data_IF_816533384259
#
_entry.id   IF_816533384259
#
_cell.length_a   1.000
_cell.length_b   1.000
_cell.length_c   1.000
_cell.angle_alpha   90.00
_cell.angle_beta   90.00
_cell.angle_gamma   90.00
#
_symmetry.space_group_name_H-M   'P 1'
#
loop_
_entity.id
_entity.type
_entity.pdbx_description
1 polymer ?
#
# COMPACT_ATOMS: atom_id res chain seq x y z
N UNK A 1 11.09 13.22 -24.71
CA UNK A 1 11.40 11.53 -24.22
C UNK A 1 10.14 11.67 -23.89
N UNK A 2 8.88 11.21 -24.63
CA UNK A 2 7.30 11.58 -23.96
C UNK A 2 6.91 10.35 -23.91
N UNK A 3 6.95 9.43 -22.60
CA UNK A 3 6.74 8.32 -22.06
C UNK A 3 5.80 9.15 -21.09
N UNK A 4 3.99 9.43 -21.16
CA UNK A 4 3.73 10.30 -19.64
C UNK A 4 3.56 9.36 -18.28
N UNK A 5 3.89 9.54 -17.40
CA UNK A 5 3.51 8.05 -16.65
C UNK A 5 2.06 8.27 -16.26
N UNK A 6 1.40 6.80 -16.25
CA UNK A 6 0.13 6.97 -16.00
C UNK A 6 -0.52 8.28 -14.61
N UNK A 7 -1.48 8.84 -14.71
CA UNK A 7 -1.89 9.55 -13.79
C UNK A 7 -2.00 9.02 -12.09
N UNK A 8 -2.65 7.87 -12.20
CA UNK A 8 -3.20 7.17 -11.38
C UNK A 8 -1.53 5.97 -10.45
N UNK A 9 -0.73 6.06 -11.79
CA UNK A 9 0.54 5.66 -10.82
C UNK A 9 1.19 6.35 -10.38
N UNK A 10 0.97 7.44 -10.33
CA UNK A 10 1.93 8.67 -9.39
C UNK A 10 1.60 8.48 -8.18
N UNK A 11 0.39 8.28 -7.50
CA UNK A 11 0.03 7.76 -6.18
C UNK A 11 0.54 7.26 -5.44
N UNK A 12 0.94 5.66 -6.37
CA UNK A 12 1.57 4.43 -6.25
C UNK A 12 2.98 4.60 -5.70
N UNK A 13 3.55 5.38 -6.80
CA UNK A 13 5.09 5.83 -6.54
C UNK A 13 5.69 6.63 -5.09
N UNK A 14 4.51 7.52 -4.78
CA UNK A 14 4.88 8.49 -3.97
C UNK A 14 4.69 7.66 -2.86
N UNK A 15 3.75 7.33 -2.38
CA UNK A 15 3.20 6.34 -1.34
C UNK A 15 4.62 5.48 -1.29
N UNK A 16 5.22 4.95 -2.03
CA UNK A 16 6.35 3.77 -1.76
C UNK A 16 7.58 4.81 -1.33
N UNK A 17 7.60 6.13 -2.05
CA UNK A 17 8.93 6.70 -1.60
C UNK A 17 8.66 7.53 -0.10
N UNK A 18 7.38 8.50 0.09
CA UNK A 18 6.84 9.12 1.68
C UNK A 18 6.83 7.87 2.73
N UNK A 19 6.18 6.55 2.33
CA UNK A 19 5.69 5.75 3.46
C UNK A 19 6.43 4.65 4.08
N UNK A 20 7.61 4.68 3.05
CA UNK A 20 8.72 3.58 3.24
C UNK A 20 9.01 4.18 4.53
N UNK A 21 9.86 3.19 5.60
CA UNK A 21 11.20 3.42 6.76
C UNK A 21 12.05 3.98 6.05
N UNK A 22 12.94 3.26 4.90
CA UNK A 22 13.96 3.89 4.32
C UNK A 22 14.19 4.83 3.15
N UNK A 23 14.67 5.75 2.99
CA UNK A 23 15.28 6.84 2.39
C UNK A 23 14.69 8.41 2.78
N UNK A 24 15.67 9.50 1.95
CA UNK A 24 15.07 11.12 2.05
C UNK A 24 13.78 10.89 1.39
N UNK A 25 12.80 11.21 1.04
CA UNK A 25 12.26 11.63 0.17
C UNK A 25 12.03 12.74 -0.38
N UNK A 26 12.51 13.37 -1.56
CA UNK A 26 12.15 14.22 -2.15
C UNK A 26 11.00 14.94 -2.92
N UNK A 27 9.93 15.49 -2.37
CA UNK A 27 8.99 16.01 -3.22
C UNK A 27 8.84 16.96 -4.25
N UNK A 28 8.28 16.88 -5.65
CA UNK A 28 8.40 17.97 -6.54
C UNK A 28 7.56 18.94 -6.49
N UNK A 29 8.26 20.22 -6.56
CA UNK A 29 6.96 21.75 -5.93
C UNK A 29 6.41 21.59 -7.38
N UNK A 30 6.58 21.05 -8.33
CA UNK A 30 5.19 21.34 -9.85
C UNK A 30 4.36 19.68 -9.62
N UNK A 31 4.38 18.82 -9.13
CA UNK A 31 3.57 17.86 -8.78
C UNK A 31 2.67 18.36 -7.24
N UNK A 32 3.34 19.01 -6.17
CA UNK A 32 2.40 19.42 -5.09
C UNK A 32 1.49 20.84 -5.77
N UNK A 33 2.10 21.54 -6.07
CA UNK A 33 1.22 22.74 -6.78
C UNK A 33 0.35 22.63 -8.32
N UNK A 34 1.20 21.69 -9.24
CA UNK A 34 1.42 21.77 -10.40
C UNK A 34 2.53 22.58 -11.22
N UNK A 35 1.96 22.97 -12.59
CA UNK A 35 3.22 23.86 -13.65
C UNK A 35 2.13 24.72 -14.26
N UNK A 36 2.89 26.60 -14.42
CA UNK A 36 2.15 27.02 -15.40
C UNK A 36 2.90 26.51 -16.93
N UNK A 37 2.13 27.52 -17.73
CA UNK A 37 2.79 27.55 -18.79
C UNK A 37 3.99 27.70 -19.41
N UNK A 38 4.76 27.17 -20.71
CA UNK A 38 4.11 26.42 -21.55
C UNK A 38 4.00 25.22 -21.68
N UNK A 39 3.78 24.40 -20.16
CA UNK A 39 3.93 22.96 -19.94
C UNK A 39 2.97 22.93 -18.51
N UNK A 40 1.08 23.20 -18.48
CA UNK A 40 0.57 22.91 -18.09
C UNK A 40 0.09 21.84 -17.15
N UNK A 41 0.56 21.78 -15.81
CA UNK A 41 -0.17 20.17 -15.04
C UNK A 41 -0.99 20.58 -13.43
N UNK A 42 -2.26 19.94 -13.67
CA UNK A 42 -2.82 19.97 -12.06
C UNK A 42 -1.84 19.27 -11.14
N UNK A 43 -1.82 19.82 -10.36
CA UNK A 43 -1.16 19.12 -9.14
C UNK A 43 -1.64 17.09 -9.58
N UNK A 44 -0.28 16.77 -8.89
CA UNK A 44 -0.44 14.66 -9.35
C UNK A 44 -1.61 14.32 -7.76
N UNK A 45 -1.51 12.91 -7.69
CA UNK A 45 -2.44 12.67 -7.08
C UNK A 45 -3.58 13.13 -7.06
N UNK A 46 -4.24 13.32 -7.71
CA UNK A 46 -5.76 14.06 -7.48
C UNK A 46 -5.62 15.26 -6.23
N UNK A 47 -5.07 15.86 -5.89
CA UNK A 47 -4.75 16.14 -4.76
C UNK A 47 -3.93 16.02 -3.45
N UNK A 48 -4.44 14.63 -3.53
CA UNK A 48 -3.58 13.49 -2.46
C UNK A 48 -2.55 13.90 -1.77
N UNK A 49 -1.60 14.50 -2.45
CA UNK A 49 -0.40 14.19 -2.01
C UNK A 49 0.41 14.99 -0.75
N UNK A 50 -0.42 15.85 -0.20
CA UNK A 50 -0.69 16.09 0.94
C UNK A 50 -0.99 15.40 2.14
N UNK A 51 -2.05 14.86 1.89
CA UNK A 51 -2.30 13.25 2.62
C UNK A 51 -1.18 12.49 2.85
N UNK A 52 -0.14 12.14 1.72
CA UNK A 52 1.08 11.29 2.05
C UNK A 52 1.70 11.70 2.70
N UNK A 53 2.05 13.16 2.46
CA UNK A 53 3.48 14.48 3.37
C UNK A 53 2.76 14.01 5.01
N UNK A 54 1.44 14.15 5.25
CA UNK A 54 0.86 14.20 6.31
C UNK A 54 1.33 13.02 7.04
N UNK A 55 0.80 11.58 6.37
CA UNK A 55 0.32 10.13 6.79
C UNK A 55 2.09 10.37 7.38
N UNK A 56 2.76 10.63 6.15
CA UNK A 56 4.27 10.69 6.52
C UNK A 56 4.92 11.11 7.72
N UNK A 57 4.74 12.58 8.04
CA UNK A 57 4.54 13.07 9.24
C UNK A 57 4.36 12.67 10.97
N UNK A 58 2.99 12.19 10.98
CA UNK A 58 2.39 11.66 11.47
C UNK A 58 2.88 10.40 12.33
N UNK A 59 2.57 8.74 11.21
CA UNK A 59 2.60 7.76 11.00
C UNK A 59 3.48 7.45 11.09
N UNK A 60 3.93 7.11 10.18
CA UNK A 60 5.56 6.80 9.07
C UNK A 60 6.47 6.42 9.64
N UNK A 61 6.15 5.90 11.04
CA UNK A 61 7.38 5.51 12.44
C UNK A 61 7.61 4.23 12.76
N UNK A 62 8.55 3.85 13.69
CA UNK A 62 8.30 2.14 14.17
C UNK A 62 9.44 1.35 13.09
N UNK A 63 9.11 0.39 13.47
CA UNK A 63 9.35 -0.88 12.87
C UNK A 63 8.77 -1.22 11.57
N UNK A 64 9.50 -1.41 10.29
CA UNK A 64 8.60 -1.77 8.87
C UNK A 64 8.47 -3.36 8.85
N UNK A 65 7.17 -3.93 8.58
CA UNK A 65 6.79 -4.96 7.80
C UNK A 65 6.65 -4.95 6.47
N UNK A 66 6.94 -5.84 5.67
CA UNK A 66 6.76 -6.09 4.40
C UNK A 66 5.83 -7.28 3.53
N UNK A 67 4.72 -7.01 2.93
CA UNK A 67 3.72 -7.84 2.76
C UNK A 67 3.53 -7.94 1.26
N UNK A 68 4.55 -8.36 0.56
CA UNK A 68 4.95 -8.43 -0.80
C UNK A 68 4.96 -9.87 -1.74
N UNK A 69 3.80 -10.45 -1.21
CA UNK A 69 3.73 -12.24 -1.69
C UNK A 69 2.76 -12.43 -2.78
N UNK A 70 2.44 -11.67 -3.30
CA UNK A 70 1.06 -11.38 -4.64
C UNK A 70 2.01 -10.03 -5.20
N UNK A 71 2.31 -10.00 -6.78
CA UNK A 71 2.82 -9.12 -7.36
C UNK A 71 1.61 -7.94 -7.63
N UNK A 72 0.55 -8.24 -7.98
CA UNK A 72 -0.53 -7.31 -8.28
C UNK A 72 -0.94 -6.47 -7.00
N UNK A 73 -1.21 -6.90 -5.81
CA UNK A 73 -1.54 -6.43 -5.17
C UNK A 73 -0.15 -6.14 -3.21
N UNK A 74 0.11 -5.16 -3.28
CA UNK A 74 1.32 -5.40 -2.19
C UNK A 74 0.97 -4.37 -0.82
N UNK A 75 1.42 -4.80 0.32
CA UNK A 75 1.24 -3.82 1.52
C UNK A 75 2.46 -3.70 2.39
N UNK A 76 2.76 -2.81 3.27
CA UNK A 76 3.55 -2.89 4.39
C UNK A 76 2.89 -2.23 5.93
N UNK A 77 3.07 -2.54 6.86
CA UNK A 77 2.65 -1.86 7.95
C UNK A 77 4.43 -1.15 8.98
N UNK A 78 3.84 -0.26 9.29
CA UNK A 78 4.55 0.86 10.13
C UNK A 78 4.16 0.89 11.43
N UNK A 79 4.79 0.07 11.89
CA UNK A 79 4.43 -0.27 13.51
C UNK A 79 3.73 0.56 14.86
N UNK A 80 4.67 1.94 14.48
CA UNK A 80 4.37 3.33 15.25
C UNK A 80 5.52 3.18 16.70
N UNK A 81 5.31 4.11 17.04
CA UNK A 81 6.21 4.46 18.48
C UNK A 81 5.34 5.10 19.36
N UNK A 82 6.24 4.71 21.11
CA UNK A 82 4.87 4.85 22.16
C UNK A 82 6.31 5.34 23.29
N UNK A 83 7.50 4.75 23.20
CA UNK A 83 8.42 4.78 24.43
C UNK A 83 9.37 5.94 24.34
N UNK A 84 9.41 7.28 23.74
CA UNK A 84 9.49 8.36 24.03
C UNK A 84 8.50 9.56 24.82
N UNK A 85 8.76 9.84 26.01
CA UNK A 85 7.27 10.47 26.54
C UNK A 85 7.44 11.81 25.71
N UNK A 86 6.05 12.09 25.15
CA UNK A 86 5.81 13.46 24.55
C UNK A 86 5.84 12.84 22.93
N UNK A 87 6.00 12.11 22.88
CA UNK A 87 5.37 11.20 21.22
C UNK A 87 5.27 9.97 20.62
N UNK A 88 4.52 10.01 20.71
CA UNK A 88 3.48 8.78 20.15
C UNK A 88 3.01 8.75 18.66
N UNK A 89 3.41 7.84 18.16
CA UNK A 89 2.99 7.69 16.77
C UNK A 89 2.21 6.32 16.92
N UNK A 90 1.09 6.05 16.29
CA UNK A 90 0.06 4.92 16.16
C UNK A 90 0.69 3.92 15.07
N UNK A 91 1.22 4.28 14.50
CA UNK A 91 2.13 3.61 12.77
C UNK A 91 0.67 3.82 11.92
N UNK A 92 1.05 2.98 10.43
CA UNK A 92 0.20 2.86 9.68
C UNK A 92 0.15 1.48 9.08
N UNK A 93 -0.99 1.35 8.26
CA UNK A 93 -0.73 -0.20 7.51
C UNK A 93 -1.09 0.78 6.03
N UNK A 94 -0.35 0.24 5.15
CA UNK A 94 -0.43 0.63 3.30
C UNK A 94 -1.00 -0.67 3.04
N UNK A 95 -1.63 -0.65 2.05
CA UNK A 95 -2.32 -1.43 0.91
C UNK A 95 -2.29 -0.91 -0.69
N UNK A 96 -1.53 -1.32 -1.29
CA UNK A 96 -1.48 -0.75 -3.18
C UNK A 96 -1.58 -1.93 -3.97
N UNK A 97 -2.42 -1.64 -4.72
CA UNK A 97 -2.62 -2.73 -5.78
C UNK A 97 -2.78 -1.78 -7.20
N UNK A 98 -2.14 -3.01 -8.28
CA UNK A 98 -1.71 -2.47 -9.55
C UNK A 98 -2.06 -3.61 -10.39
N UNK A 99 -3.07 -3.75 -11.50
CA UNK A 99 -3.41 -4.71 -12.75
C UNK A 99 -3.37 -3.62 -13.30
N UNK A 100 -2.29 -4.09 -14.14
CA UNK A 100 -2.57 -4.04 -15.53
C UNK A 100 -3.21 -4.15 -16.92
N UNK A 101 -3.47 -3.39 -17.54
CA UNK A 101 -4.20 -4.00 -18.76
C UNK A 101 -3.32 -5.03 -19.82
N UNK A 102 -2.84 -5.31 -19.30
CA UNK A 102 -2.47 -6.94 -19.72
C UNK A 102 -3.65 -7.31 -20.49
N UNK A 103 -3.79 -7.47 -21.66
CA UNK A 103 -4.81 -8.20 -22.62
C UNK A 103 -4.50 -9.98 -22.12
N UNK A 104 -4.86 -10.71 -21.55
CA UNK A 104 -4.55 -12.06 -21.44
C UNK A 104 -4.90 -12.69 -22.78
N UNK A 105 -3.21 -13.06 -23.78
CA UNK A 105 -3.85 -13.84 -25.00
C UNK A 105 -3.93 -15.00 -23.75
N UNK A 106 -4.84 -16.18 -23.90
CA UNK A 106 -5.52 -17.35 -23.16
C UNK A 106 -4.05 -18.37 -23.29
N UNK A 107 -2.81 -17.43 -23.50
CA UNK A 107 -1.65 -18.67 -23.60
C UNK A 107 -0.93 -18.54 -22.56
N UNK A 108 -0.85 -17.92 -21.71
CA UNK A 108 0.47 -17.33 -20.61
C UNK A 108 0.06 -17.44 -19.21
N UNK A 109 -1.02 -18.89 -18.94
CA UNK A 109 -1.03 -19.14 -17.75
C UNK A 109 -0.17 -20.26 -17.43
N UNK A 110 0.84 -20.45 -17.94
CA UNK A 110 1.70 -21.46 -17.93
C UNK A 110 3.19 -21.66 -18.02
N UNK A 111 3.17 -19.91 -18.29
CA UNK A 111 4.96 -19.49 -18.67
C UNK A 111 5.07 -18.94 -17.18
N UNK A 112 4.45 -18.42 -16.54
CA UNK A 112 5.10 -17.41 -15.36
C UNK A 112 5.15 -18.60 -13.83
N UNK A 113 4.90 -19.52 -13.81
CA UNK A 113 5.06 -21.12 -12.96
C UNK A 113 5.64 -21.98 -14.10
N UNK A 114 6.38 -22.39 -14.95
CA UNK A 114 7.01 -23.40 -15.70
C UNK A 114 8.43 -23.85 -14.34
N UNK A 115 8.09 -24.33 -13.60
CA UNK A 115 8.89 -25.23 -13.05
C UNK A 115 10.19 -25.99 -13.72
N UNK A 116 11.17 -25.41 -13.17
CA UNK A 116 12.18 -25.90 -14.03
C UNK A 116 12.27 -27.75 -14.40
N UNK A 117 13.19 -27.80 -15.34
CA UNK A 117 12.87 -29.34 -15.55
C UNK A 117 13.32 -30.44 -14.51
N UNK A 118 14.04 -30.04 -13.91
CA UNK A 118 14.60 -31.09 -12.48
C UNK A 118 13.22 -31.11 -11.16
N UNK A 119 12.69 -30.24 -11.46
CA UNK A 119 11.25 -30.28 -10.53
C UNK A 119 10.26 -31.25 -11.61
N UNK A 120 10.02 -31.07 -12.68
CA UNK A 120 9.14 -32.30 -13.20
C UNK A 120 9.50 -33.36 -13.22
N UNK A 121 10.76 -33.69 -13.23
CA UNK A 121 11.00 -35.29 -12.90
C UNK A 121 11.01 -35.46 -11.26
N UNK A 122 10.88 -34.88 -10.22
CA UNK A 122 10.33 -35.28 -8.49
C UNK A 122 8.84 -35.18 -8.96
N UNK A 123 8.10 -34.88 -9.67
CA UNK A 123 6.59 -34.95 -9.73
C UNK A 123 5.95 -36.41 -10.37
N UNK A 124 6.83 -37.34 -10.93
CA UNK A 124 6.32 -38.65 -11.23
C UNK A 124 6.60 -39.21 -9.32
N UNK A 125 6.75 -38.70 -8.42
CA UNK A 125 6.50 -39.44 -6.98
C UNK A 125 5.26 -38.96 -5.70
N UNK A 126 5.35 -37.43 -6.00
CA UNK A 126 4.12 -36.99 -4.87
C UNK A 126 3.23 -37.19 -5.78
N UNK A 127 2.35 -38.29 -5.81
CA UNK A 127 1.14 -38.70 -5.46
C UNK A 127 0.54 -38.16 -4.23
N UNK A 128 -0.24 -37.12 -4.05
CA UNK A 128 -0.74 -36.53 -3.01
C UNK A 128 -0.39 -35.58 -1.86
N UNK A 129 -0.90 -34.44 -1.60
CA UNK A 129 -0.95 -33.20 -0.99
C UNK A 129 -0.34 -31.89 -2.20
N UNK A 130 -0.92 -31.74 -2.93
CA UNK A 130 -0.82 -30.46 -3.83
C UNK A 130 -1.42 -29.39 -3.07
N UNK A 131 -1.20 -28.69 -2.26
CA UNK A 131 -2.11 -27.54 -1.84
C UNK A 131 -1.93 -26.24 -2.87
N UNK A 132 -2.65 -26.39 -3.97
CA UNK A 132 -2.65 -25.31 -4.66
C UNK A 132 -3.09 -23.49 -4.08
N UNK A 133 -1.78 -22.64 -4.30
CA UNK A 133 -1.60 -21.67 -3.58
C UNK A 133 -2.94 -21.32 -3.50
N UNK A 134 -3.55 -20.37 -2.84
CA UNK A 134 -5.11 -19.80 -2.71
C UNK A 134 -4.58 -18.32 -2.83
N UNK A 135 -4.97 -17.65 -4.13
CA UNK A 135 -4.88 -16.60 -4.51
C UNK A 135 -5.48 -15.92 -3.86
N UNK A 136 -4.73 -14.99 -3.09
CA UNK A 136 -5.67 -13.94 -2.30
C UNK A 136 -6.12 -12.92 -2.73
N UNK A 137 -7.52 -12.93 -2.01
CA UNK A 137 -8.64 -12.07 -2.61
C UNK A 137 -7.95 -10.76 -3.52
N UNK A 138 -8.61 -10.61 -4.71
CA UNK A 138 -7.99 -9.30 -5.53
C UNK A 138 -8.15 -8.14 -4.67
N UNK A 139 -7.11 -7.52 -4.46
CA UNK A 139 -7.40 -5.94 -4.00
C UNK A 139 -7.27 -5.74 -2.24
N UNK A 140 -7.02 -7.11 -1.30
CA UNK A 140 -7.09 -6.74 0.08
C UNK A 140 -6.03 -7.76 0.55
N UNK A 141 -5.46 -7.49 1.77
CA UNK A 141 -3.73 -7.79 2.20
C UNK A 141 -3.97 -7.96 3.65
N UNK A 142 -3.44 -9.52 4.23
CA UNK A 142 -3.96 -9.44 5.75
C UNK A 142 -2.69 -9.41 6.06
N UNK A 143 -2.46 -8.64 6.87
CA UNK A 143 -1.62 -7.58 7.41
C UNK A 143 -1.66 -7.79 9.25
N UNK A 144 -0.58 -7.62 10.02
CA UNK A 144 -0.51 -7.91 11.54
C UNK A 144 0.27 -6.41 11.44
N UNK A 145 -0.75 -5.36 12.79
CA UNK A 145 -0.38 -4.34 13.04
C UNK A 145 0.28 -4.35 14.29
N UNK A 146 -0.23 -5.28 14.80
CA UNK A 146 0.65 -5.20 16.15
C UNK A 146 -0.33 -5.79 17.90
N UNK A 147 -0.16 -6.55 18.47
CA UNK A 147 -1.47 -6.76 19.41
C UNK A 147 -1.76 -5.16 19.65
N UNK A 148 -1.03 -4.37 20.25
CA UNK A 148 -1.34 -3.14 20.69
C UNK A 148 -2.20 -2.71 20.53
N UNK A 149 -2.68 -2.52 18.81
CA UNK A 149 -3.72 -2.18 18.11
C UNK A 149 -4.92 -3.05 18.33
N UNK A 150 -4.89 -4.01 19.11
CA UNK A 150 -6.44 -5.28 19.24
C UNK A 150 -7.46 -4.34 19.73
N UNK A 151 -8.59 -4.59 18.87
CA UNK A 151 -9.76 -3.89 18.93
C UNK A 151 -9.47 -2.53 18.43
N UNK A 152 -8.90 -2.16 17.76
CA UNK A 152 -9.17 -0.32 17.18
C UNK A 152 -9.94 -1.03 16.09
N UNK A 153 -10.27 -0.16 15.70
CA UNK A 153 -11.07 0.47 14.34
C UNK A 153 -10.22 1.59 13.56
N UNK A 154 -9.46 1.08 12.30
CA UNK A 154 -8.72 1.74 11.50
C UNK A 154 -9.92 1.87 10.33
N UNK A 155 -9.56 3.09 9.65
CA UNK A 155 -9.98 3.42 8.05
C UNK A 155 -8.80 4.24 7.54
N UNK A 156 -9.04 4.48 6.36
CA UNK A 156 -8.39 4.86 5.20
C UNK A 156 -8.59 6.41 5.01
N UNK A 157 -7.18 7.18 4.90
CA UNK A 157 -7.31 8.40 4.69
C UNK A 157 -6.83 8.79 3.19
N UNK A 158 -7.00 8.07 2.12
CA UNK A 158 -6.21 8.44 0.50
C UNK A 158 -7.75 8.03 -0.02
N UNK A 159 -9.10 7.98 0.58
CA UNK A 159 -10.09 7.11 -0.43
C UNK A 159 -10.01 5.80 -1.02
N UNK A 160 -8.44 5.17 -1.05
CA UNK A 160 -8.16 3.69 -1.77
C UNK A 160 -9.39 2.89 -1.03
N UNK A 161 -9.64 2.95 0.03
CA UNK A 161 -11.27 2.28 0.65
C UNK A 161 -12.26 2.61 1.32
N UNK A 162 -13.64 2.73 1.18
CA UNK A 162 -14.40 2.88 1.86
C UNK A 162 -14.86 1.83 3.72
N UNK A 163 -13.98 0.67 3.60
CA UNK A 163 -14.10 -0.07 4.33
C UNK A 163 -13.17 0.45 5.76
N UNK A 164 -14.10 0.15 6.85
CA UNK A 164 -13.80 0.19 8.14
C UNK A 164 -13.03 -1.40 8.49
N UNK A 165 -11.87 -1.29 9.18
CA UNK A 165 -10.85 -2.72 9.24
C UNK A 165 -10.79 -2.40 11.00
N UNK A 166 -11.44 -3.41 11.52
CA UNK A 166 -11.46 -3.71 12.62
C UNK A 166 -10.00 -4.41 13.42
N UNK A 167 -9.47 -4.67 14.56
CA UNK A 167 -8.02 -5.02 14.31
C UNK A 167 -8.63 -6.55 15.30
N UNK A 168 -7.60 -7.32 14.76
CA UNK A 168 -8.24 -8.41 15.79
C UNK A 168 -7.46 -8.37 16.98
N UNK A 169 -7.41 -9.51 17.81
CA UNK A 169 -7.22 -9.51 19.24
C UNK A 169 -5.82 -10.28 19.32
N UNK A 170 -5.61 -11.21 17.72
CA UNK A 170 -3.59 -10.85 17.45
C UNK A 170 -3.20 -9.83 16.98
N UNK A 171 -3.63 -8.47 16.64
CA UNK A 171 -3.05 -7.53 16.08
C UNK A 171 -3.50 -7.64 14.40
N UNK A 172 -3.87 -8.45 13.68
CA UNK A 172 -4.32 -8.89 12.30
C UNK A 172 -5.45 -8.76 11.91
N UNK A 173 -5.54 -8.08 10.57
CA UNK A 173 -6.80 -7.50 9.98
C UNK A 173 -6.21 -7.63 8.65
N UNK A 174 -7.49 -7.80 7.80
CA UNK A 174 -7.57 -7.49 6.34
C UNK A 174 -8.30 -6.48 5.85
N UNK A 175 -7.04 -5.81 5.36
CA UNK A 175 -7.08 -4.43 4.71
C UNK A 175 -7.38 -3.91 2.97
N UNK A 176 -8.46 -3.70 3.02
CA UNK A 176 -9.16 -3.57 1.23
C UNK A 176 -8.49 -2.35 0.22
N UNK A 177 -8.29 -2.41 -0.52
CA UNK A 177 -8.05 -1.68 -1.67
C UNK A 177 -8.61 -1.65 -2.95
N UNK A 178 -8.72 -0.59 -3.30
CA UNK A 178 -9.35 -0.41 -4.64
C UNK A 178 -8.85 -0.51 -5.92
N UNK A 179 -9.18 -1.08 -6.72
CA UNK A 179 -7.98 -1.48 -8.63
C UNK A 179 -7.26 -0.45 -8.69
N UNK A 180 -6.09 -0.44 -8.91
CA UNK A 180 -4.96 0.72 -9.38
C UNK A 180 -5.36 1.90 -8.23
N UNK A 181 -5.20 1.56 -6.92
CA UNK A 181 -5.38 2.95 -6.04
C UNK A 181 -4.07 1.93 -4.71
N UNK A 182 -4.21 3.08 -4.03
CA UNK A 182 -3.59 3.11 -2.29
C UNK A 182 -4.52 3.39 -1.64
N UNK A 183 -4.38 2.71 -0.54
CA UNK A 183 -5.60 2.51 0.43
C UNK A 183 -4.31 3.32 2.04
N UNK A 184 -4.38 4.12 3.00
CA UNK A 184 -3.49 3.89 3.89
C UNK A 184 -4.48 4.30 5.26
N UNK A 185 -4.43 2.67 5.98
CA UNK A 185 -5.06 2.98 7.00
C UNK A 185 -4.24 3.33 8.31
N UNK A 186 -5.27 3.81 9.22
CA UNK A 186 -4.46 4.56 10.43
C UNK A 186 -6.10 4.61 11.41
N UNK A 187 -5.58 4.07 12.22
CA UNK A 187 -6.39 4.48 14.09
C UNK A 187 -7.54 5.42 13.80
N UNK A 188 -8.22 5.30 14.00
CA UNK A 188 -9.52 6.09 14.18
C UNK A 188 -9.64 7.38 15.50
N UNK A 189 -8.36 7.03 16.90
CA UNK A 189 -8.37 7.34 17.33
C UNK A 189 -7.19 8.35 17.41
N UNK A 190 -6.35 7.67 16.49
CA UNK A 190 -4.76 8.30 16.27
C UNK A 190 -5.08 10.09 16.33
N UNK A 191 -3.68 10.15 17.37
CA UNK A 191 -3.78 11.99 17.30
C UNK A 191 -3.32 12.70 15.80
N UNK A 192 -4.14 13.52 15.38
CA UNK A 192 -3.97 14.70 13.70
C UNK A 192 -4.72 14.34 12.82
N UNK A 193 -5.06 13.00 13.65
CA UNK A 193 -6.41 12.72 11.97
C UNK A 193 -7.21 13.12 12.01
N UNK A 194 -7.73 14.06 12.24
CA UNK A 194 -8.64 15.51 12.02
C UNK A 194 -7.92 16.75 10.85
N UNK A 195 -6.49 16.61 10.61
CA UNK A 195 -6.16 17.21 9.83
C UNK A 195 -6.06 17.10 8.82
N UNK A 196 -6.66 15.55 8.23
CA UNK A 196 -7.09 15.08 7.13
C UNK A 196 -8.39 15.25 6.73
N UNK A 197 -8.59 16.02 5.74
CA UNK A 197 -7.70 15.90 4.37
C UNK A 197 -7.07 17.33 4.02
N UNK A 198 -5.78 17.61 3.85
CA UNK A 198 -4.96 18.30 3.91
C UNK A 198 -5.14 19.20 2.33
N UNK A 199 -5.96 20.44 2.51
CA UNK A 199 -5.87 21.36 1.38
C UNK A 199 -4.41 22.44 0.90
N UNK A 200 -3.59 22.26 0.43
CA UNK A 200 -3.07 23.20 -0.42
C UNK A 200 -3.48 23.39 -1.32
N UNK A 201 -3.95 24.98 -1.05
CA UNK A 201 -4.39 26.00 -1.75
C UNK A 201 -3.51 26.78 -2.30
#
# INVERSE_FOLDING_TARGET
>A
MDTPIHPKFTTLAYALILLREAGYPCVFYGDMYGTCEPFLSSPTCDGKLGNLILARKLYAYGEQQDYFQDPDCIGWVRRGISDPPGFQASGMAVVMNWVGDYKKKAHDEQSIFQKPRWVRRLSGLAGKFGVMPKRSPRCQREMNVGVQHAGEVWTDVLDGSSHKVTIGSDGTAVFPCKVNSVAVYISGSAVGREEFSVAFI
#
